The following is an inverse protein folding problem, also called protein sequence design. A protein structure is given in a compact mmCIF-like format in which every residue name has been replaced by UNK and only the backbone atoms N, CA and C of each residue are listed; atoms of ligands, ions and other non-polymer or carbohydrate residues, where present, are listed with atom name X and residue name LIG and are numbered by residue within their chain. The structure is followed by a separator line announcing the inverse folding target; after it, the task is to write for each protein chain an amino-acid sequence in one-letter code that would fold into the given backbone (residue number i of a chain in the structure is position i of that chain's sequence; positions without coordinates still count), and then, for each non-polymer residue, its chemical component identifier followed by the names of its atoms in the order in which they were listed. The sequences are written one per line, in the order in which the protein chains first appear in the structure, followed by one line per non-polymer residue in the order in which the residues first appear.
data_IF_165100521476
#
_entry.id   IF_165100521476
#
_cell.length_a   1.000
_cell.length_b   1.000
_cell.length_c   1.000
_cell.angle_alpha   90.00
_cell.angle_beta   90.00
_cell.angle_gamma   90.00
#
_symmetry.space_group_name_H-M   'P 1'
#
loop_
_entity.id
_entity.type
_entity.pdbx_description
1 polymer ?
#
# COMPACT_ATOMS: atom_id res chain seq x y z
N UNK A 1 20.05 7.68 -5.21
CA UNK A 1 18.52 8.31 -4.84
C UNK A 1 18.25 7.94 -3.39
N UNK A 2 17.87 8.66 -2.59
CA UNK A 2 17.61 8.55 -1.17
C UNK A 2 16.44 8.16 -1.30
N UNK A 3 15.77 7.36 -0.68
CA UNK A 3 14.81 6.86 0.02
C UNK A 3 13.67 7.51 0.61
N UNK A 4 12.55 8.24 0.11
CA UNK A 4 11.66 9.49 0.83
C UNK A 4 10.75 8.30 2.18
N UNK A 5 10.55 6.95 1.76
CA UNK A 5 9.63 6.49 2.51
C UNK A 5 10.40 4.46 2.67
N UNK A 6 10.26 4.57 3.95
CA UNK A 6 9.98 3.16 4.70
C UNK A 6 9.32 1.85 4.33
N UNK A 7 9.40 0.91 4.47
CA UNK A 7 7.97 -0.30 4.09
C UNK A 7 8.29 -0.93 5.33
N UNK A 8 7.07 -1.70 5.89
CA UNK A 8 6.78 -2.10 6.84
C UNK A 8 7.43 -3.54 6.69
N UNK A 9 7.72 -4.49 7.32
CA UNK A 9 8.25 -5.57 7.47
C UNK A 9 7.17 -6.50 6.54
N UNK A 10 7.19 -7.73 6.08
CA UNK A 10 6.01 -8.64 5.21
C UNK A 10 5.17 -8.97 6.30
N UNK A 11 5.74 -9.29 7.44
CA UNK A 11 4.60 -9.96 8.51
C UNK A 11 3.52 -8.61 8.86
N UNK A 12 3.71 -7.69 8.86
CA UNK A 12 2.64 -6.75 8.98
C UNK A 12 1.45 -6.45 7.40
N UNK A 13 2.21 -6.98 6.18
CA UNK A 13 1.41 -7.05 5.21
C UNK A 13 -0.33 -8.29 5.06
N UNK A 14 -0.95 -7.60 4.59
CA UNK A 14 -2.37 -8.25 5.34
C UNK A 14 -3.62 -8.51 4.11
N UNK A 15 -3.97 -8.91 3.86
CA UNK A 15 -5.66 -8.92 3.08
C UNK A 15 -6.38 -8.30 3.84
N UNK A 16 -6.89 -6.75 3.26
CA UNK A 16 -7.97 -6.32 3.66
C UNK A 16 -8.78 -5.19 2.84
N UNK A 17 -9.98 -4.77 3.21
CA UNK A 17 -10.70 -4.13 2.09
C UNK A 17 -10.26 -2.38 2.28
N UNK A 18 -10.40 -1.84 1.45
CA UNK A 18 -9.70 -0.58 1.28
C UNK A 18 -9.77 -0.03 2.64
N UNK A 19 -11.01 0.46 3.05
CA UNK A 19 -11.15 1.67 4.65
C UNK A 19 -10.47 0.99 5.75
N UNK A 20 -10.86 -0.52 5.51
CA UNK A 20 -9.95 -1.33 6.93
C UNK A 20 -8.72 -1.23 7.08
N UNK A 21 -8.00 -0.84 5.36
CA UNK A 21 -6.82 -0.92 5.13
C UNK A 21 -6.10 0.25 5.55
N UNK A 22 -7.29 1.51 5.20
CA UNK A 22 -6.50 2.88 5.36
C UNK A 22 -6.60 2.74 7.03
N UNK A 23 -7.10 2.50 7.76
CA UNK A 23 -7.31 2.59 9.35
C UNK A 23 -6.07 1.65 9.76
N UNK A 24 -5.96 0.36 9.30
CA UNK A 24 -4.95 -0.59 9.00
C UNK A 24 -3.24 0.12 9.60
N UNK A 25 -3.04 0.79 8.69
CA UNK A 25 -2.02 1.50 8.33
C UNK A 25 -1.98 3.05 9.20
N UNK A 26 -2.90 3.67 9.54
CA UNK A 26 -2.91 4.54 10.35
C UNK A 26 -3.11 4.43 11.65
N UNK A 27 -3.22 3.38 12.47
CA UNK A 27 -2.93 2.95 13.96
C UNK A 27 -1.80 1.97 13.84
N UNK A 28 -1.22 1.54 12.95
CA UNK A 28 -0.06 0.97 12.98
C UNK A 28 1.22 1.47 13.58
N UNK A 29 1.63 0.52 14.75
CA UNK A 29 2.44 1.43 15.49
C UNK A 29 3.71 -0.05 15.81
N UNK A 30 4.73 0.32 15.23
CA UNK A 30 5.95 -0.96 14.69
C UNK A 30 7.12 -0.22 15.25
N UNK A 31 7.55 -0.88 16.84
CA UNK A 31 8.88 -0.23 17.71
C UNK A 31 8.63 1.06 17.82
N UNK A 32 7.37 1.59 18.08
CA UNK A 32 7.57 3.01 18.60
C UNK A 32 7.23 4.13 17.05
N UNK A 33 7.41 3.53 16.07
CA UNK A 33 7.37 4.05 14.88
C UNK A 33 5.77 4.08 13.97
N UNK A 34 5.39 5.23 13.94
CA UNK A 34 3.66 5.62 13.73
C UNK A 34 3.82 6.40 12.33
N UNK A 35 2.97 6.76 11.77
CA UNK A 35 2.50 7.72 10.62
C UNK A 35 2.67 6.17 9.46
N UNK A 36 2.09 5.49 9.48
CA UNK A 36 2.30 4.23 8.50
C UNK A 36 0.74 5.02 7.69
N UNK A 37 0.56 4.36 6.00
CA UNK A 37 0.04 4.80 5.04
C UNK A 37 -0.17 4.19 3.95
N UNK A 38 -0.88 4.14 3.08
CA UNK A 38 -1.16 3.35 1.84
C UNK A 38 0.19 3.46 1.00
N UNK A 39 0.41 2.96 0.16
CA UNK A 39 1.64 3.76 -0.44
C UNK A 39 0.74 4.03 -1.52
N UNK A 40 1.42 5.48 -2.47
CA UNK A 40 0.62 6.01 -3.30
C UNK A 40 0.98 5.30 -4.71
N UNK A 41 0.60 4.71 -5.86
CA UNK A 41 0.39 3.71 -6.81
C UNK A 41 2.03 3.84 -7.92
N UNK A 42 2.99 5.15 -7.70
CA UNK A 42 4.28 4.98 -8.00
C UNK A 42 4.60 4.35 -7.05
N UNK A 43 4.77 4.75 -5.77
CA UNK A 43 5.87 3.76 -4.77
C UNK A 43 5.44 2.12 -4.53
N UNK A 44 4.42 2.19 -5.04
CA UNK A 44 3.65 -0.12 -4.93
C UNK A 44 4.49 0.13 -6.64
N UNK A 45 4.53 0.41 -7.45
CA UNK A 45 5.17 -0.09 -8.71
C UNK A 45 6.77 -0.31 -8.51
N UNK A 46 7.06 1.53 -8.04
CA UNK A 46 8.68 0.91 -7.16
C UNK A 46 9.00 -0.35 -6.21
N UNK A 47 8.19 -0.38 -5.07
CA UNK A 47 8.68 -1.53 -4.11
C UNK A 47 8.31 -2.63 -5.00
N UNK A 48 7.02 -3.07 -5.91
CA UNK A 48 6.72 -4.13 -6.44
C UNK A 48 7.58 -4.61 -7.56
N UNK A 49 8.50 -3.86 -7.79
CA UNK A 49 9.47 -3.82 -9.37
C UNK A 49 10.88 -4.34 -8.53
N UNK A 50 10.97 -3.90 -7.32
CA UNK A 50 12.12 -4.33 -6.85
C UNK A 50 12.27 -5.52 -5.75
N UNK A 51 11.46 -6.20 -5.60
CA UNK A 51 10.87 -7.26 -4.74
C UNK A 51 10.26 -7.84 -5.26
N UNK A 52 10.77 -9.59 -5.23
CA UNK A 52 10.15 -10.70 -5.52
C UNK A 52 9.25 -10.97 -5.27
N UNK A 53 9.53 -10.99 -3.86
CA UNK A 53 8.12 -11.36 -3.06
C UNK A 53 7.31 -10.68 -3.12
N UNK A 54 6.00 -11.58 -3.26
CA UNK A 54 4.89 -11.11 -3.62
C UNK A 54 3.67 -11.79 -3.03
N UNK A 55 3.09 -12.12 -1.68
CA UNK A 55 2.63 -12.50 -0.84
C UNK A 55 0.80 -12.28 -1.37
N UNK A 56 0.83 -11.52 -1.80
CA UNK A 56 -0.61 -11.24 -2.59
C UNK A 56 -0.30 -10.57 -4.04
N UNK A 57 -1.38 -11.21 -4.85
CA UNK A 57 -1.76 -10.49 -6.37
C UNK A 57 -2.13 -9.09 -6.85
N UNK A 58 -2.91 -8.39 -5.93
CA UNK A 58 -3.47 -7.11 -5.82
C UNK A 58 -3.18 -6.50 -4.63
N UNK A 59 -2.14 -4.92 -4.33
CA UNK A 59 -2.15 -3.84 -3.19
C UNK A 59 -2.96 -2.86 -3.63
N UNK A 60 -3.26 -2.36 -2.25
CA UNK A 60 -4.09 -1.33 -2.74
C UNK A 60 -3.08 0.29 -2.67
N UNK A 61 -3.31 1.13 -3.45
CA UNK A 61 -2.83 2.21 -3.60
C UNK A 61 -3.45 3.56 -2.67
N UNK A 62 -3.14 4.66 -2.43
CA UNK A 62 -3.74 5.24 -1.45
C UNK A 62 -4.74 5.56 -2.46
N UNK A 63 -4.13 6.06 -3.51
CA UNK A 63 -5.71 6.73 -4.56
C UNK A 63 -6.86 6.28 -5.00
N UNK A 64 -7.78 7.19 -4.47
CA UNK A 64 -9.03 6.43 -4.52
C UNK A 64 -9.64 7.18 -6.38
N UNK A 65 -10.53 6.34 -6.71
CA UNK A 65 -11.37 6.87 -7.77
C UNK A 65 -12.44 8.04 -7.59
N UNK A 66 -11.87 9.26 -8.39
CA UNK A 66 -13.28 10.58 -7.87
C UNK A 66 -14.58 10.36 -8.53
N UNK A 67 -14.32 9.52 -9.82
CA UNK A 67 -15.69 9.07 -10.52
C UNK A 67 -16.42 7.90 -9.84
N UNK A 68 -15.58 6.99 -9.36
CA UNK A 68 -16.18 5.50 -8.51
C UNK A 68 -15.75 5.66 -7.05
N UNK A 69 -17.16 6.08 -6.49
CA UNK A 69 -17.08 6.01 -5.00
C UNK A 69 -16.48 4.58 -4.47
N UNK A 70 -16.86 4.02 -5.13
CA UNK A 70 -16.91 2.00 -4.95
C UNK A 70 -15.78 1.59 -5.16
N UNK A 71 -14.69 1.93 -5.71
CA UNK A 71 -13.45 1.52 -6.21
C UNK A 71 -12.07 2.53 -6.19
N UNK A 72 -10.87 1.83 -5.52
CA UNK A 72 -9.90 2.63 -5.66
C UNK A 72 -8.59 1.91 -6.51
N UNK A 73 -7.78 2.63 -6.96
CA UNK A 73 -6.61 1.90 -7.20
C UNK A 73 -5.73 1.15 -6.75
N UNK A 74 -5.67 -0.17 -7.42
CA UNK A 74 -4.45 -1.11 -7.16
C UNK A 74 -3.31 -1.41 -7.94
N UNK A 75 -2.35 -2.13 -7.62
CA UNK A 75 -1.09 -2.51 -8.12
C UNK A 75 -1.02 -3.89 -8.71
N UNK A 76 -0.80 -4.56 -9.11
CA UNK A 76 -0.53 -5.77 -9.55
C UNK A 76 0.75 -6.41 -9.13
N UNK A 77 0.90 -7.67 -8.40
CA UNK A 77 2.47 -7.71 -7.82
C UNK A 77 3.56 -7.57 -8.92
N UNK A 78 3.20 -7.71 -10.47
CA UNK A 78 4.60 -7.42 -11.41
C UNK A 78 4.97 -6.36 -11.22
N UNK A 79 4.35 -5.61 -10.56
CA UNK A 79 4.79 -3.70 -10.40
C UNK A 79 4.47 -3.34 -11.29
N UNK A 80 3.90 -3.30 -12.41
CA UNK A 80 3.85 -3.08 -13.47
C UNK A 80 2.25 -2.58 -14.07
N UNK A 81 1.52 -3.61 -13.75
CA UNK A 81 -0.12 -3.07 -14.41
C UNK A 81 -0.70 -2.82 -12.91
N UNK A 82 -1.80 -1.73 -13.34
CA UNK A 82 -2.20 -1.26 -12.44
C UNK A 82 -4.35 -1.27 -12.80
N UNK A 83 -4.64 -0.76 -12.20
CA UNK A 83 -5.64 -1.17 -12.37
C UNK A 83 -7.00 -0.27 -11.45
N UNK A 84 -8.50 -0.72 -11.40
CA UNK A 84 -9.72 -0.35 -10.57
C UNK A 84 -10.29 -1.60 -10.13
N UNK A 85 -10.48 -1.65 -8.31
CA UNK A 85 -10.99 -2.80 -7.98
C UNK A 85 -12.42 -2.17 -7.16
N UNK A 86 -13.20 -2.96 -6.58
CA UNK A 86 -14.23 -2.58 -5.83
C UNK A 86 -13.46 -2.62 -4.37
N UNK A 87 -14.02 -1.70 -3.22
CA UNK A 87 -13.40 -1.51 -2.15
C UNK A 87 -13.66 -1.96 -1.24
N UNK A 88 -14.75 -2.99 -1.30
CA UNK A 88 -15.53 -4.14 -0.22
C UNK A 88 -14.15 -5.53 -0.97
N UNK A 89 -13.37 -6.02 -2.01
CA UNK A 89 -12.19 -6.48 -2.15
C UNK A 89 -11.50 -6.70 -0.92
N UNK A 90 -11.03 -7.44 -0.74
CA UNK A 90 -10.09 -7.99 0.17
C UNK A 90 -8.28 -8.20 -0.34
N UNK A 91 -7.55 -7.37 -0.43
CA UNK A 91 -7.08 -7.10 -1.45
C UNK A 91 -5.21 -6.81 -0.05
N UNK A 92 -4.17 -6.80 -0.82
CA UNK A 92 -2.87 -6.55 -0.19
C UNK A 92 -2.92 -5.54 0.52
N UNK A 93 -2.13 -5.03 1.60
CA UNK A 93 -1.91 -3.62 2.29
C UNK A 93 -0.78 -3.72 2.64
N UNK A 94 -0.22 -3.00 2.12
CA UNK A 94 1.36 -2.51 1.98
C UNK A 94 1.64 -1.57 2.75
N UNK A 95 2.03 -1.59 4.04
CA UNK A 95 2.16 -0.05 4.49
C UNK A 95 3.25 0.95 4.91
N UNK A 96 3.48 2.11 4.13
CA UNK A 96 4.41 2.60 4.14
C UNK A 96 4.54 3.88 5.19
N UNK A 97 5.77 4.39 5.44
CA UNK A 97 6.16 5.46 6.02
C UNK A 97 6.63 6.49 5.57
N UNK A 98 6.93 7.64 5.67
CA UNK A 98 7.34 8.42 4.83
C UNK A 98 8.96 9.11 6.19
N UNK A 99 9.98 8.81 5.47
CA UNK A 99 11.04 9.63 6.24
C UNK A 99 10.90 10.83 6.66
N UNK A 100 11.52 10.97 7.46
CA UNK A 100 11.64 12.82 7.64
C UNK A 100 12.92 13.00 7.98
N UNK A 101 13.23 14.25 6.70
CA UNK A 101 14.84 14.84 6.91
C UNK A 101 14.74 15.58 8.13
N UNK A 102 15.21 15.53 9.04
CA UNK A 102 15.91 16.79 10.24
C UNK A 102 17.13 17.53 9.57
#
# INVERSE_FOLDING_TARGET
MIETFEIAPVDYWQALRFDDARLYCFSLNIDGKTGWRLPTKEELIRILSAHETANYTLYWAQEADFHKDRMAHCVYNDGISTGYIYKTEQIGTLPVRDLKDD
#
